data_IF_626795137536
#
_entry.id   IF_626795137536
#
_cell.length_a   1.000
_cell.length_b   1.000
_cell.length_c   1.000
_cell.angle_alpha   90.00
_cell.angle_beta   90.00
_cell.angle_gamma   90.00
#
_symmetry.space_group_name_H-M   'P 1'
#
loop_
_entity.id
_entity.type
_entity.pdbx_description
1 polymer ?
#
# COMPACT_ATOMS: atom_id res chain seq x y z
N UNK A 1 18.94 -60.17 -7.59
CA UNK A 1 18.44 -59.46 -6.06
C UNK A 1 18.98 -57.79 -6.36
N UNK A 2 18.51 -56.99 -6.98
CA UNK A 2 18.85 -55.53 -7.14
C UNK A 2 17.64 -55.09 -6.44
N UNK A 3 18.20 -54.70 -4.95
CA UNK A 3 17.00 -53.77 -3.90
C UNK A 3 16.66 -52.85 -4.12
N UNK A 4 15.85 -52.08 -5.02
CA UNK A 4 15.11 -50.54 -4.87
C UNK A 4 15.21 -50.33 -3.62
N UNK A 5 15.79 -48.78 -3.24
CA UNK A 5 15.88 -48.18 -2.27
C UNK A 5 14.46 -47.24 -2.81
N UNK A 6 13.86 -46.77 -2.09
CA UNK A 6 12.74 -45.58 -2.66
C UNK A 6 14.00 -43.84 -2.24
N UNK A 7 13.45 -43.27 -3.41
CA UNK A 7 13.88 -41.86 -2.89
C UNK A 7 13.15 -41.64 -2.78
N UNK A 8 13.81 -40.71 -1.46
CA UNK A 8 13.23 -39.56 -0.55
C UNK A 8 12.78 -38.58 -1.38
N UNK A 9 11.49 -37.74 -1.60
CA UNK A 9 10.84 -36.80 -2.20
C UNK A 9 11.75 -36.06 -1.59
N UNK A 10 12.29 -35.03 -1.55
CA UNK A 10 12.73 -33.67 -1.53
C UNK A 10 11.69 -32.91 -1.45
N UNK A 11 10.99 -32.71 0.01
CA UNK A 11 10.12 -31.30 0.10
C UNK A 11 10.97 -30.46 0.03
N UNK A 12 11.02 -29.23 -1.24
CA UNK A 12 11.14 -28.01 -0.63
C UNK A 12 10.59 -27.12 0.20
N UNK A 13 11.13 -27.21 1.75
CA UNK A 13 10.50 -26.31 2.42
C UNK A 13 11.21 -25.27 1.77
N UNK A 14 10.56 -24.44 1.72
CA UNK A 14 11.46 -23.36 1.86
C UNK A 14 11.47 -22.09 2.73
N UNK A 15 12.43 -22.13 3.79
CA UNK A 15 13.05 -21.12 4.48
C UNK A 15 11.81 -20.05 4.49
N UNK A 16 10.72 -20.19 5.77
CA UNK A 16 10.08 -18.81 5.93
C UNK A 16 10.78 -17.12 5.33
N UNK A 17 10.90 -16.77 4.57
CA UNK A 17 11.70 -15.42 4.39
C UNK A 17 11.84 -14.39 5.54
N UNK A 18 12.24 -14.97 6.83
CA UNK A 18 13.13 -13.98 7.45
C UNK A 18 12.85 -12.33 6.81
N UNK A 19 12.11 -11.57 7.03
CA UNK A 19 11.56 -10.34 5.96
C UNK A 19 12.95 -9.10 7.54
N UNK A 20 14.15 -8.71 6.41
CA UNK A 20 15.49 -8.46 6.59
C UNK A 20 14.32 -7.28 7.65
N UNK A 21 15.19 -6.02 8.47
CA UNK A 21 14.38 -5.06 9.24
C UNK A 21 14.47 -4.17 8.24
N UNK A 22 14.79 -3.85 6.69
CA UNK A 22 14.97 -3.26 5.51
C UNK A 22 13.24 -3.17 5.13
N UNK A 23 13.04 -4.85 5.29
CA UNK A 23 11.71 -5.07 4.42
C UNK A 23 10.62 -4.28 5.02
N UNK A 24 10.61 -4.92 6.58
CA UNK A 24 10.04 -4.09 7.32
C UNK A 24 9.72 -2.89 7.29
N UNK A 25 11.12 -1.79 7.41
CA UNK A 25 10.48 -0.49 7.36
C UNK A 25 9.96 0.25 6.35
N UNK A 26 9.98 -0.67 5.05
CA UNK A 26 9.22 -0.33 3.53
C UNK A 26 8.38 -1.02 3.25
N UNK A 27 7.79 -2.58 4.35
CA UNK A 27 6.71 -2.51 4.15
C UNK A 27 5.68 -1.76 4.84
N UNK A 28 6.17 -1.25 6.48
CA UNK A 28 5.76 -0.34 6.67
C UNK A 28 5.41 0.67 6.63
N UNK A 29 6.21 1.45 5.62
CA UNK A 29 5.64 2.51 5.02
C UNK A 29 4.86 2.44 3.60
N UNK A 30 4.89 1.63 2.99
CA UNK A 30 3.69 1.19 1.65
C UNK A 30 2.59 1.40 2.48
N UNK A 31 2.10 0.59 4.01
CA UNK A 31 0.81 0.57 4.50
C UNK A 31 0.80 1.98 5.24
N UNK A 32 1.58 2.47 5.54
CA UNK A 32 0.98 4.08 6.05
C UNK A 32 0.28 4.82 4.58
N UNK A 33 1.22 4.95 3.39
CA UNK A 33 0.86 5.39 2.47
C UNK A 33 -0.51 5.16 1.81
N UNK A 34 -0.64 3.65 1.83
CA UNK A 34 -2.13 3.10 1.37
C UNK A 34 -3.01 3.23 2.55
N UNK A 35 -3.25 3.54 3.96
CA UNK A 35 -3.78 3.88 4.59
C UNK A 35 -4.43 5.40 4.44
N UNK A 36 -3.28 6.26 3.83
CA UNK A 36 -4.19 7.58 3.75
C UNK A 36 -4.19 8.19 2.44
N UNK A 37 -3.87 7.31 1.57
CA UNK A 37 -4.45 7.17 -0.07
C UNK A 37 -5.87 6.28 -0.39
N UNK A 38 -6.09 5.75 0.50
CA UNK A 38 -7.22 5.02 0.43
C UNK A 38 -8.26 5.27 1.06
N UNK A 39 -8.75 6.13 2.10
CA UNK A 39 -9.94 6.75 2.84
C UNK A 39 -9.50 7.44 3.53
N UNK A 40 -10.33 8.89 4.27
CA UNK A 40 -10.00 9.32 5.30
C UNK A 40 -9.93 8.50 6.24
N UNK A 41 -8.03 9.19 6.99
CA UNK A 41 -7.41 8.42 7.46
C UNK A 41 -8.28 8.46 9.09
N UNK A 42 -8.30 7.24 9.46
CA UNK A 42 -8.49 6.90 10.68
C UNK A 42 -8.32 7.33 12.14
N UNK A 43 -8.50 7.23 13.79
CA UNK A 43 -8.02 7.33 14.56
C UNK A 43 -6.90 6.71 14.65
N UNK A 44 -6.66 5.64 14.74
CA UNK A 44 -5.57 4.75 14.65
C UNK A 44 -4.35 4.98 13.83
N UNK A 45 -4.76 5.36 12.58
CA UNK A 45 -3.38 5.98 11.31
C UNK A 45 -3.18 7.44 11.48
N UNK A 46 -4.10 8.27 12.54
CA UNK A 46 -3.64 9.57 12.78
C UNK A 46 -2.53 9.37 14.04
N UNK A 47 -2.92 8.56 14.99
CA UNK A 47 -2.30 8.19 16.38
C UNK A 47 -0.94 7.43 15.85
N UNK A 48 -0.58 6.40 15.14
CA UNK A 48 0.55 6.00 14.34
C UNK A 48 1.45 6.99 13.73
N UNK A 49 0.38 7.79 12.81
CA UNK A 49 1.41 8.74 12.24
C UNK A 49 2.03 10.13 13.01
N UNK A 50 1.60 10.63 14.01
CA UNK A 50 1.86 11.32 15.20
C UNK A 50 3.04 11.24 15.99
N UNK A 51 3.28 9.35 16.23
CA UNK A 51 4.47 8.59 16.56
C UNK A 51 5.33 8.31 15.63
N UNK A 52 5.29 8.98 14.36
CA UNK A 52 6.64 8.55 13.65
C UNK A 52 8.04 8.89 14.28
N UNK A 53 9.02 8.87 14.50
CA UNK A 53 10.21 8.49 14.05
C UNK A 53 11.24 8.90 13.47
N UNK A 54 11.41 9.87 13.31
CA UNK A 54 12.72 10.38 12.75
C UNK A 54 14.14 11.19 13.05
N UNK A 55 14.39 10.57 14.11
CA UNK A 55 15.94 10.37 15.09
C UNK A 55 16.92 10.00 14.79
N UNK A 56 16.73 8.80 14.33
CA UNK A 56 17.68 7.92 13.10
C UNK A 56 18.05 8.08 11.70
N UNK A 57 17.15 9.27 11.15
CA UNK A 57 17.46 9.79 9.78
C UNK A 57 17.46 11.33 9.80
N UNK A 58 17.76 12.19 11.17
CA UNK A 58 18.11 13.45 11.06
C UNK A 58 18.52 14.56 10.10
N UNK A 59 17.83 14.99 8.88
CA UNK A 59 18.30 15.93 8.17
C UNK A 59 18.43 15.14 6.44
N UNK A 60 17.60 14.12 6.40
CA UNK A 60 17.45 13.65 5.42
C UNK A 60 15.78 14.69 5.08
N UNK A 61 15.62 14.38 3.68
CA UNK A 61 14.43 14.66 3.09
C UNK A 61 13.00 14.02 3.56
N UNK A 62 12.86 12.64 3.83
CA UNK A 62 12.15 12.08 4.73
C UNK A 62 12.17 11.95 5.85
N UNK A 63 13.24 12.60 6.31
CA UNK A 63 12.83 12.75 8.34
C UNK A 63 12.03 14.03 8.11
N UNK A 64 12.46 15.12 7.70
CA UNK A 64 11.51 16.56 7.08
C UNK A 64 10.38 16.22 6.70
N UNK A 65 9.99 15.11 5.77
CA UNK A 65 8.77 14.91 5.26
C UNK A 65 7.70 14.53 6.23
N UNK A 66 8.40 13.36 7.11
CA UNK A 66 7.93 12.55 8.34
C UNK A 66 7.69 13.70 9.57
N UNK A 67 8.46 14.19 9.80
CA UNK A 67 8.30 15.33 10.82
C UNK A 67 7.16 16.43 10.85
N UNK A 68 6.90 16.24 9.26
CA UNK A 68 5.82 17.10 8.51
C UNK A 68 4.39 16.70 9.05
N UNK A 69 4.31 15.21 8.81
CA UNK A 69 3.16 14.28 8.58
C UNK A 69 2.98 14.46 9.87
N UNK A 70 3.69 13.78 10.90
CA UNK A 70 3.36 13.78 12.37
C UNK A 70 2.82 15.15 12.84
N UNK A 71 3.58 16.33 12.67
CA UNK A 71 2.99 17.38 13.56
C UNK A 71 1.55 17.85 12.23
N UNK A 72 1.45 17.66 11.06
CA UNK A 72 -0.16 17.46 10.55
C UNK A 72 -0.95 16.65 11.42
N UNK A 73 -0.92 15.00 11.08
CA UNK A 73 -1.49 14.60 12.16
C UNK A 73 -2.22 14.84 13.89
N UNK A 74 -1.32 15.49 14.37
CA UNK A 74 -1.69 15.89 16.06
C UNK A 74 -2.35 17.23 15.58
N UNK A 75 -2.80 17.77 14.74
CA UNK A 75 -3.34 19.26 14.65
C UNK A 75 -4.27 19.29 13.35
N UNK A 76 -4.72 18.18 13.09
CA UNK A 76 -5.87 17.40 11.76
C UNK A 76 -7.00 17.18 13.00
N UNK A 77 -7.91 17.90 11.71
CA UNK A 77 -9.18 17.67 12.54
C UNK A 77 -9.98 16.28 11.75
N UNK A 78 -10.36 15.52 12.48
CA UNK A 78 -11.33 14.11 11.36
C UNK A 78 -12.44 14.70 10.59
N UNK A 79 -13.50 15.57 10.65
CA UNK A 79 -14.19 15.94 10.22
C UNK A 79 -13.73 16.59 8.68
N UNK A 80 -13.05 17.43 8.84
CA UNK A 80 -12.05 18.49 7.63
C UNK A 80 -11.19 17.07 7.13
N UNK A 81 -10.68 16.11 7.69
CA UNK A 81 -9.84 15.47 6.73
C UNK A 81 -10.78 14.48 5.93
N UNK A 82 -11.96 14.30 6.52
CA UNK A 82 -13.24 13.72 5.39
C UNK A 82 -13.57 14.57 4.35
N UNK A 83 -13.56 15.75 4.84
CA UNK A 83 -14.05 16.08 3.59
C UNK A 83 -13.25 16.46 2.65
N UNK A 84 -11.77 16.79 3.23
CA UNK A 84 -10.48 17.17 2.38
C UNK A 84 -10.90 15.72 1.24
N UNK A 85 -10.86 14.42 1.87
CA UNK A 85 -10.78 13.46 1.36
C UNK A 85 -11.43 13.27 -0.01
N UNK A 86 -13.17 13.56 0.76
CA UNK A 86 -14.10 13.43 -0.33
C UNK A 86 -13.53 14.03 -1.58
N UNK A 87 -13.39 15.79 -1.37
CA UNK A 87 -12.79 16.62 -2.06
C UNK A 87 -11.98 16.39 -3.27
N UNK A 88 -10.42 15.32 -2.67
CA UNK A 88 -9.69 15.57 -3.49
C UNK A 88 -9.98 14.00 -4.55
N UNK A 89 -10.83 12.76 -3.84
CA UNK A 89 -10.77 11.42 -4.75
C UNK A 89 -11.85 11.33 -5.09
N UNK A 90 -13.09 11.96 -4.37
CA UNK A 90 -14.32 11.05 -4.54
C UNK A 90 -14.88 12.68 -5.60
N UNK A 91 -15.05 14.03 -4.85
CA UNK A 91 -16.37 14.88 -5.34
C UNK A 91 -17.57 14.49 -6.26
N UNK A 92 -17.90 15.38 -6.45
CA UNK A 92 -19.33 15.29 -7.27
C UNK A 92 -19.06 15.33 -8.62
N UNK A 93 -19.44 14.08 -9.37
CA UNK A 93 -19.12 13.66 -10.61
C UNK A 93 -17.60 13.15 -10.58
N UNK A 94 -16.36 13.80 -9.85
CA UNK A 94 -14.96 13.31 -9.95
C UNK A 94 -14.15 13.89 -9.04
N UNK A 95 -13.13 13.77 -8.42
CA UNK A 95 -12.36 14.36 -7.37
C UNK A 95 -11.38 15.30 -7.98
N UNK A 96 -10.71 15.92 -7.04
CA UNK A 96 -9.48 16.93 -7.94
C UNK A 96 -8.74 15.65 -8.52
N UNK A 97 -8.33 15.02 -8.37
CA UNK A 97 -7.51 13.52 -8.69
C UNK A 97 -8.53 12.64 -8.47
N UNK A 98 -7.66 11.18 -9.40
CA UNK A 98 -8.47 10.19 -9.89
C UNK A 98 -7.30 8.91 -9.80
N UNK A 99 -7.38 8.58 -8.18
CA UNK A 99 -6.23 7.46 -7.88
C UNK A 99 -6.06 6.37 -8.37
N UNK A 100 -6.03 6.09 -9.59
CA UNK A 100 -5.96 5.38 -10.66
C UNK A 100 -4.68 4.95 -11.45
N UNK A 101 -3.77 3.96 -11.36
CA UNK A 101 -2.59 3.69 -12.19
C UNK A 101 -2.83 3.96 -13.73
N UNK A 102 -3.91 3.47 -14.56
CA UNK A 102 -4.54 3.40 -15.69
C UNK A 102 -5.15 4.89 -16.37
N UNK A 103 -5.60 5.56 -15.21
CA UNK A 103 -6.00 6.94 -15.48
C UNK A 103 -4.96 7.95 -15.65
N UNK A 104 -3.80 7.67 -15.27
CA UNK A 104 -2.69 8.70 -15.26
C UNK A 104 -1.65 7.74 -16.63
N UNK A 105 -1.54 6.57 -16.98
CA UNK A 105 -1.63 6.05 -18.21
C UNK A 105 -2.01 6.23 -19.32
N UNK A 106 -3.42 6.15 -19.64
CA UNK A 106 -3.75 6.19 -20.88
C UNK A 106 -4.96 7.47 -20.45
N UNK A 107 -5.52 8.05 -19.53
CA UNK A 107 -6.33 9.14 -19.71
C UNK A 107 -7.84 8.16 -19.26
N UNK A 108 -8.13 6.51 -19.40
CA UNK A 108 -9.33 6.18 -18.87
C UNK A 108 -8.86 5.35 -18.08
N UNK A 109 -10.01 4.92 -17.20
CA UNK A 109 -9.87 3.81 -16.52
C UNK A 109 -10.14 2.25 -16.99
N UNK A 110 -9.40 1.33 -16.19
CA UNK A 110 -9.46 -0.08 -16.03
C UNK A 110 -9.36 -0.18 -17.84
N UNK A 111 -8.17 0.14 -18.35
CA UNK A 111 -7.70 0.30 -19.43
C UNK A 111 -7.01 -0.75 -19.06
N UNK A 112 -5.57 -1.48 -20.63
CA UNK A 112 -4.40 -2.32 -20.89
C UNK A 112 -3.57 -2.59 -19.58
N UNK A 113 -3.11 -1.15 -19.09
CA UNK A 113 -2.45 -1.16 -17.87
C UNK A 113 -2.69 -2.22 -17.09
N UNK A 114 -4.13 -1.93 -16.47
CA UNK A 114 -4.67 -3.00 -15.05
C UNK A 114 -4.91 -4.15 -15.38
N UNK A 115 -5.08 -4.32 -16.73
CA UNK A 115 -5.23 -6.04 -17.96
C UNK A 115 -3.48 -6.60 -17.51
N UNK A 116 -2.57 -5.96 -17.85
CA UNK A 116 -1.23 -6.32 -17.34
C UNK A 116 -0.79 -6.61 -16.06
N UNK A 117 -1.19 -5.42 -15.05
CA UNK A 117 -1.23 -5.78 -13.57
C UNK A 117 -2.21 -7.09 -13.04
N UNK A 118 -2.76 -7.30 -13.79
CA UNK A 118 -3.77 -8.42 -13.13
C UNK A 118 -2.62 -9.89 -13.56
N UNK A 119 -2.89 -9.65 -14.65
CA UNK A 119 -1.73 -11.09 -15.26
C UNK A 119 -0.08 -11.31 -14.60
N UNK A 120 0.27 -9.87 -13.89
CA UNK A 120 1.23 -10.04 -13.02
C UNK A 120 1.01 -10.88 -11.88
N UNK A 121 -0.21 -10.15 -10.81
CA UNK A 121 -0.52 -10.39 -10.17
C UNK A 121 -1.33 -11.73 -9.26
N UNK A 122 -1.35 -12.22 -10.62
CA UNK A 122 -2.10 -14.08 -10.94
C UNK A 122 -0.52 -14.61 -10.85
N UNK A 123 0.53 -14.10 -11.71
CA UNK A 123 1.66 -14.72 -11.63
C UNK A 123 2.38 -15.21 -10.65
N UNK A 124 2.05 -14.05 -9.56
CA UNK A 124 2.54 -13.90 -8.24
C UNK A 124 2.17 -14.70 -7.35
N UNK A 125 0.90 -15.37 -7.39
CA UNK A 125 -0.22 -15.85 -7.23
C UNK A 125 -1.15 -14.90 -5.95
N UNK A 126 -1.00 -13.45 -6.68
CA UNK A 126 -2.02 -12.65 -5.85
C UNK A 126 -3.72 -12.87 -6.16
N UNK A 127 -4.82 -12.65 -5.49
CA UNK A 127 -6.17 -12.99 -6.36
C UNK A 127 -6.68 -11.54 -5.14
N UNK A 128 -7.74 -11.10 -6.12
CA UNK A 128 -8.73 -10.06 -5.23
C UNK A 128 -9.11 -10.50 -4.21
N UNK A 129 -9.34 -9.94 -2.63
CA UNK A 129 -10.20 -9.86 -1.99
C UNK A 129 -11.31 -9.99 -2.06
N UNK A 130 -12.55 -10.86 -1.61
CA UNK A 130 -13.62 -11.21 -1.83
C UNK A 130 -14.59 -10.06 -0.90
N UNK A 131 -15.58 -9.31 -1.85
CA UNK A 131 -15.95 -8.27 -1.73
C UNK A 131 -15.43 -6.84 -2.11
N UNK A 132 -14.10 -6.96 -2.25
CA UNK A 132 -13.50 -6.16 -2.68
C UNK A 132 -13.87 -5.87 -4.26
N UNK A 133 -14.12 -4.47 -4.97
CA UNK A 133 -14.86 -3.74 -6.41
C UNK A 133 -13.97 -3.34 -6.68
N UNK A 134 -13.12 -2.51 -5.87
CA UNK A 134 -12.15 -0.98 -6.30
C UNK A 134 -11.15 -2.34 -7.31
N UNK A 135 -10.03 -1.37 -8.53
CA UNK A 135 -9.59 -1.83 -9.45
C UNK A 135 -8.41 -2.30 -8.19
N UNK A 136 -7.51 -2.70 -8.96
CA UNK A 136 -6.18 -3.25 -8.63
C UNK A 136 -5.10 -2.36 -8.56
N UNK A 137 -5.11 -1.04 -9.49
CA UNK A 137 -4.44 -0.15 -10.26
C UNK A 137 -4.85 1.31 -9.07
N UNK A 138 -5.45 0.90 -7.94
CA UNK A 138 -6.13 2.10 -7.01
C UNK A 138 -4.46 2.27 -6.49
N UNK A 139 -4.43 3.49 -6.16
CA UNK A 139 -3.25 4.22 -5.39
C UNK A 139 -3.10 3.26 -3.81
N UNK A 140 -3.91 2.88 -3.49
CA UNK A 140 -4.02 3.02 -1.95
C UNK A 140 -4.33 1.54 -1.38
#
# INVERSE_FOLDING_TARGET
MNDRQPQQANTDEQPPLAMDDEQQRRAGLYQLLAALLRDAPSADVLDYAQQLDTEGERGTPLAMAFSSLALAARHSNPNALRHEYHSLFIGLGRGELVPYGSWYLTGFLMEKPLGVLRQDLARLGFERAEGVHEPEDHIG
#
